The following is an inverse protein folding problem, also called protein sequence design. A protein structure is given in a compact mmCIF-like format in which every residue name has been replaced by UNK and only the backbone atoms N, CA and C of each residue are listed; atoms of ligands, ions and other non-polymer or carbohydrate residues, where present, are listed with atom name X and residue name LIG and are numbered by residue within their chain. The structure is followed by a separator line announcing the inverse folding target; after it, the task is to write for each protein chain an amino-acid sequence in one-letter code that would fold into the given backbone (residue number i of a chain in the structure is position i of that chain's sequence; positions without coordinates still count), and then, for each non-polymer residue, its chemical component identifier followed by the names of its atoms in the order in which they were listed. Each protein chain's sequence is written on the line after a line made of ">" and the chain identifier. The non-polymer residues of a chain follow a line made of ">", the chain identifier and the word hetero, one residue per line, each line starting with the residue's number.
data_IF_691158677865
#
_entry.id   IF_691158677865
#
_cell.length_a   1.000
_cell.length_b   1.000
_cell.length_c   1.000
_cell.angle_alpha   90.00
_cell.angle_beta   90.00
_cell.angle_gamma   90.00
#
_symmetry.space_group_name_H-M   'P 1'
#
loop_
_entity.id
_entity.type
_entity.pdbx_description
1 polymer ?
#
# COMPACT_ATOMS: atom_id res chain seq x y z
N UNK A 1 -8.28 -5.29 18.52
CA UNK A 1 -9.29 -4.47 17.24
C UNK A 1 -8.50 -4.46 16.39
N UNK A 2 -8.73 -3.29 15.45
CA UNK A 2 -8.53 -2.94 13.84
C UNK A 2 -7.59 -1.74 14.18
N UNK A 3 -6.17 -2.34 13.90
CA UNK A 3 -5.07 -1.79 13.81
C UNK A 3 -5.50 -0.22 12.90
N UNK A 4 -5.11 1.18 13.09
CA UNK A 4 -5.36 2.22 12.85
C UNK A 4 -3.70 2.00 11.65
N UNK A 5 -4.53 2.64 10.75
CA UNK A 5 -3.60 2.53 9.32
C UNK A 5 -2.89 4.48 8.69
N UNK A 6 -1.80 4.56 8.93
CA UNK A 6 -1.15 6.05 8.25
C UNK A 6 -1.05 5.77 6.72
N UNK A 7 -1.68 5.90 4.87
CA UNK A 7 -1.32 5.49 4.00
C UNK A 7 -0.66 6.54 3.55
N UNK A 8 0.51 6.67 3.37
CA UNK A 8 1.17 7.92 2.31
C UNK A 8 1.31 7.80 0.90
N UNK A 9 0.92 8.46 0.55
CA UNK A 9 0.60 8.51 -1.03
C UNK A 9 1.63 9.59 -1.89
N UNK A 10 2.29 10.48 -0.71
CA UNK A 10 3.11 11.10 -1.26
C UNK A 10 4.07 12.53 -0.37
N UNK A 11 5.53 12.34 -0.25
CA UNK A 11 6.38 12.74 0.40
C UNK A 11 6.42 14.04 0.87
N UNK A 12 5.78 14.78 -0.05
CA UNK A 12 6.27 16.10 0.38
C UNK A 12 5.84 17.27 -1.09
N UNK A 13 4.36 17.92 -0.09
CA UNK A 13 4.07 17.82 1.39
C UNK A 13 3.38 16.85 1.32
N UNK A 14 3.63 15.77 2.69
CA UNK A 14 3.05 14.34 3.42
C UNK A 14 1.39 13.94 2.87
N UNK A 15 0.83 13.64 2.25
CA UNK A 15 -0.31 13.11 1.83
C UNK A 15 -1.06 11.93 2.24
N UNK A 16 -1.94 11.82 3.18
CA UNK A 16 -2.85 10.83 3.59
C UNK A 16 -3.34 10.26 2.50
N UNK A 17 -3.75 9.08 1.76
CA UNK A 17 -4.50 8.57 0.71
C UNK A 17 -5.68 8.66 0.69
N UNK A 18 -6.46 9.15 -0.27
CA UNK A 18 -7.96 8.93 -0.12
C UNK A 18 -8.33 8.28 -0.89
N UNK A 19 -9.43 8.90 -1.86
CA UNK A 19 -10.13 7.50 -3.03
C UNK A 19 -10.69 6.43 -2.73
N UNK A 20 -10.35 4.85 -2.98
CA UNK A 20 -10.43 3.61 -2.55
C UNK A 20 -9.35 3.06 -1.46
N UNK A 21 -8.35 4.08 -1.42
CA UNK A 21 -7.48 3.50 -0.63
C UNK A 21 -7.65 2.97 1.06
N UNK A 22 -8.33 4.28 1.70
CA UNK A 22 -9.01 3.65 3.03
C UNK A 22 -10.14 2.58 2.77
N UNK A 23 -10.79 2.50 2.35
CA UNK A 23 -11.40 1.45 1.68
C UNK A 23 -10.52 -0.01 1.64
N UNK A 24 -9.27 0.14 0.98
CA UNK A 24 -8.45 -1.76 1.02
C UNK A 24 -8.47 -1.50 2.35
N UNK A 25 -7.39 -0.47 2.89
CA UNK A 25 -7.21 -0.72 4.45
C UNK A 25 -8.42 -1.32 5.47
N UNK A 26 -9.35 -1.07 5.09
CA UNK A 26 -10.62 -1.19 5.88
C UNK A 26 -10.99 -3.29 5.57
N UNK A 27 -11.18 -3.56 4.27
CA UNK A 27 -11.13 -4.37 3.74
C UNK A 27 -10.44 -5.33 4.40
N UNK A 28 -8.38 -5.25 4.06
CA UNK A 28 -7.38 -5.78 4.76
C UNK A 28 -7.91 -5.88 6.90
N UNK A 29 -8.93 -5.26 7.01
CA UNK A 29 -9.19 -5.99 8.66
C UNK A 29 -8.31 -4.21 9.41
N UNK A 30 -8.04 -3.04 8.94
CA UNK A 30 -7.12 -1.97 9.67
C UNK A 30 -8.58 -0.98 9.69
N UNK A 31 -8.40 0.34 10.02
CA UNK A 31 -8.96 1.74 9.84
C UNK A 31 -7.77 2.61 9.41
N UNK A 32 -8.61 3.69 8.26
CA UNK A 32 -7.71 5.20 8.01
C UNK A 32 -8.42 5.97 8.73
N UNK A 33 -7.71 6.93 9.74
CA UNK A 33 -8.46 7.90 10.40
C UNK A 33 -8.73 8.90 9.65
N UNK A 34 -7.93 9.32 8.59
CA UNK A 34 -6.89 10.27 8.39
C UNK A 34 -8.08 11.21 7.45
N UNK A 35 -8.35 10.27 6.46
CA UNK A 35 -9.02 10.85 5.22
C UNK A 35 -10.29 9.21 5.09
N UNK A 36 -11.61 10.32 4.69
CA UNK A 36 -12.90 9.40 4.45
C UNK A 36 -12.82 8.67 3.13
N UNK A 37 -13.29 7.02 3.23
CA UNK A 37 -13.31 6.47 1.51
C UNK A 37 -13.98 7.48 0.85
N UNK A 38 -13.51 7.74 -0.57
CA UNK A 38 -14.13 8.39 -1.25
C UNK A 38 -13.20 9.77 -1.60
N UNK A 39 -13.05 10.20 -0.46
CA UNK A 39 -12.62 11.70 -0.73
C UNK A 39 -11.20 11.78 -1.06
N UNK A 40 -11.13 12.70 -1.59
CA UNK A 40 -9.22 13.46 -2.25
C UNK A 40 -8.60 13.08 -0.99
N UNK A 41 -7.43 12.39 -1.57
CA UNK A 41 -6.28 12.37 -0.62
C UNK A 41 -5.63 14.25 -0.21
N UNK A 42 -5.50 13.90 0.94
CA UNK A 42 -5.15 15.26 2.06
C UNK A 42 -3.96 15.66 2.44
N UNK A 43 -3.47 16.47 2.82
CA UNK A 43 -1.96 16.83 3.05
C UNK A 43 -2.17 16.44 4.74
N UNK A 44 -0.86 16.37 5.13
CA UNK A 44 -1.38 15.75 6.80
C UNK A 44 0.30 16.77 7.60
N UNK A 45 0.06 17.21 8.69
CA UNK A 45 1.27 17.47 9.16
C UNK A 45 1.77 16.54 10.14
N UNK A 46 2.63 16.45 10.94
CA UNK A 46 3.51 15.34 12.07
C UNK A 46 1.98 15.02 12.90
N UNK A 47 1.54 16.41 13.64
CA UNK A 47 0.95 16.43 14.27
C UNK A 47 -0.33 15.35 14.18
N UNK A 48 -1.11 15.84 13.27
CA UNK A 48 -2.12 15.15 12.64
C UNK A 48 -2.19 14.14 12.85
N UNK A 49 -1.23 13.21 11.98
CA UNK A 49 -0.84 11.76 12.03
C UNK A 49 -0.49 11.27 13.71
N UNK A 50 0.44 11.93 14.24
CA UNK A 50 0.54 11.29 15.63
C UNK A 50 -0.91 11.76 16.46
N UNK A 51 -1.46 12.33 16.25
CA UNK A 51 -2.59 12.15 17.28
C UNK A 51 -4.06 11.63 16.53
N UNK A 52 -3.94 10.86 15.42
CA UNK A 52 -4.91 9.49 14.74
C UNK A 52 -3.74 7.87 15.22
N UNK A 53 -2.80 8.28 15.89
CA UNK A 53 -2.11 7.17 16.70
C UNK A 53 -2.10 5.71 15.80
N UNK A 54 -1.71 5.93 14.53
CA UNK A 54 -1.31 4.84 13.97
C UNK A 54 -0.46 4.07 13.87
N UNK A 55 -1.40 2.54 14.38
CA UNK A 55 -0.49 1.05 14.48
C UNK A 55 0.90 1.20 13.44
N UNK A 56 0.30 1.17 11.99
CA UNK A 56 0.79 1.15 10.96
C UNK A 56 0.95 2.19 9.90
N UNK A 57 2.32 2.43 9.48
CA UNK A 57 2.15 3.57 8.38
C UNK A 57 2.58 3.03 6.70
N UNK A 58 2.04 2.64 6.09
CA UNK A 58 1.84 2.17 4.60
C UNK A 58 2.17 3.15 3.45
N UNK A 59 3.85 3.21 3.47
CA UNK A 59 4.33 4.35 2.19
C UNK A 59 4.07 3.57 0.79
N UNK A 60 3.32 4.43 -0.24
CA UNK A 60 2.91 3.63 -1.27
C UNK A 60 3.33 5.10 -2.48
N UNK A 61 4.53 5.69 -2.43
CA UNK A 61 4.71 6.99 -3.27
C UNK A 61 4.78 6.17 -4.62
N UNK A 62 4.04 7.28 -5.50
CA UNK A 62 3.45 7.11 -6.89
C UNK A 62 4.93 6.97 -7.80
N UNK A 63 5.06 5.74 -8.64
CA UNK A 63 6.16 5.98 -9.57
C UNK A 63 7.53 5.15 -8.62
N UNK A 64 7.33 4.76 -7.97
CA UNK A 64 8.46 4.07 -6.64
C UNK A 64 8.17 2.57 -6.76
N UNK A 65 7.03 1.93 -7.12
CA UNK A 65 7.04 1.39 -6.75
C UNK A 65 7.13 0.39 -5.38
N UNK A 66 8.00 -0.90 -5.05
CA UNK A 66 7.98 -0.83 -3.50
C UNK A 66 8.95 -0.29 -2.92
N UNK A 67 9.66 1.03 -3.30
CA UNK A 67 10.31 1.86 -3.08
C UNK A 67 10.18 3.13 -2.49
N UNK A 68 8.89 2.46 -1.48
CA UNK A 68 8.97 3.76 -0.33
C UNK A 68 9.93 3.46 0.25
N UNK A 69 10.45 4.67 0.90
CA UNK A 69 11.79 4.46 1.59
C UNK A 69 11.23 4.69 3.31
N UNK A 70 11.60 3.71 4.32
CA UNK A 70 11.01 3.69 5.37
C UNK A 70 12.12 4.45 6.20
N UNK A 71 13.87 4.44 5.69
CA UNK A 71 14.76 5.37 6.28
C UNK A 71 14.63 6.54 6.25
N UNK A 72 14.12 6.88 5.27
CA UNK A 72 13.40 8.96 5.04
C UNK A 72 12.42 9.05 5.23
N UNK A 73 12.00 8.21 5.88
CA UNK A 73 10.13 8.45 6.48
C UNK A 73 10.67 8.46 8.02
N UNK A 74 11.36 7.66 8.87
CA UNK A 74 12.20 7.85 10.25
C UNK A 74 12.85 9.12 10.20
N UNK A 75 13.77 9.31 9.49
CA UNK A 75 14.35 10.90 8.73
C UNK A 75 13.90 11.78 9.04
N UNK A 76 12.17 11.82 9.13
CA UNK A 76 11.93 12.76 9.54
C UNK A 76 11.41 13.41 10.33
N UNK A 77 11.82 12.77 11.73
CA UNK A 77 11.72 12.71 13.33
C UNK A 77 10.69 12.80 13.54
N UNK A 78 9.32 12.62 13.08
CA UNK A 78 7.55 12.48 13.52
C UNK A 78 7.71 11.64 14.59
N UNK A 79 8.63 10.44 15.08
CA UNK A 79 8.79 9.97 16.25
C UNK A 79 7.38 9.27 16.69
N UNK A 80 6.77 8.56 15.60
CA UNK A 80 5.33 7.69 15.50
C UNK A 80 5.74 6.48 16.20
N UNK A 81 5.43 5.86 17.11
CA UNK A 81 5.32 4.63 17.65
C UNK A 81 4.29 3.14 16.40
N UNK A 82 4.72 3.73 15.49
CA UNK A 82 3.99 2.71 14.58
C UNK A 82 4.80 1.34 13.82
N UNK A 83 4.79 0.23 13.09
CA UNK A 83 5.62 0.02 12.51
C UNK A 83 5.58 0.89 10.68
N UNK A 84 6.41 0.71 10.31
CA UNK A 84 6.51 1.61 9.18
C UNK A 84 6.76 0.26 7.70
N UNK A 85 6.18 0.37 6.88
CA UNK A 85 6.02 -0.40 5.77
C UNK A 85 6.40 0.13 4.10
N UNK A 86 6.94 -0.38 3.26
CA UNK A 86 6.89 0.09 1.97
C UNK A 86 6.04 -0.73 1.12
N UNK A 87 4.89 -0.65 0.35
CA UNK A 87 3.83 -1.16 -0.33
C UNK A 87 4.11 -0.70 -2.16
N UNK A 88 4.39 -1.65 -2.82
CA UNK A 88 4.31 -0.98 -4.75
C UNK A 88 2.84 -0.08 -4.43
N UNK A 89 3.45 0.78 -5.46
CA UNK A 89 2.01 1.97 -5.72
C UNK A 89 1.34 1.29 -6.31
N UNK A 90 1.77 0.56 -7.68
CA UNK A 90 0.68 -0.50 -8.57
C UNK A 90 -0.32 -1.11 -8.12
N UNK A 91 -0.19 -1.80 -6.64
CA UNK A 91 -1.03 -2.31 -6.12
C UNK A 91 -2.37 -1.55 -5.37
N UNK A 92 -2.16 -0.52 -5.40
CA UNK A 92 -2.69 0.44 -4.46
C UNK A 92 -3.39 2.00 -4.99
N UNK A 93 -2.77 2.73 -6.12
CA UNK A 93 -2.81 3.95 -7.16
C UNK A 93 -3.33 3.52 -7.99
N UNK A 94 -3.69 2.05 -8.64
CA UNK A 94 -4.59 1.95 -10.02
C UNK A 94 -5.64 1.20 -10.16
N UNK A 95 -6.58 1.63 -10.44
CA UNK A 95 -8.13 0.63 -10.31
C UNK A 95 -7.71 -0.44 -11.57
N UNK A 96 -6.98 -1.40 -10.93
CA UNK A 96 -6.30 -2.43 -11.72
C UNK A 96 -6.90 -3.93 -10.94
N UNK A 97 -6.80 -5.08 -11.37
CA UNK A 97 -6.72 -5.71 -10.67
C UNK A 97 -5.59 -6.47 -9.39
N UNK A 98 -4.87 -5.37 -10.19
CA UNK A 98 -3.92 -5.98 -8.80
C UNK A 98 -4.28 -5.27 -7.37
N UNK A 99 -5.34 -4.22 -7.34
CA UNK A 99 -5.71 -3.85 -6.00
C UNK A 99 -6.21 -5.12 -5.13
N UNK A 100 -6.75 -6.56 -5.39
CA UNK A 100 -6.89 -7.61 -5.18
C UNK A 100 -5.11 -8.30 -4.06
N UNK A 101 -4.49 -7.81 -4.79
CA UNK A 101 -2.77 -8.35 -4.17
C UNK A 101 -2.43 -7.38 -3.32
N UNK A 102 -3.11 -5.77 -3.51
CA UNK A 102 -2.75 -5.20 -2.41
C UNK A 102 -3.74 -4.85 -1.31
N UNK A 103 -4.59 -5.33 -1.06
CA UNK A 103 -5.30 -6.14 -0.02
C UNK A 103 -4.95 -7.06 0.75
N UNK A 104 -4.67 -8.38 0.25
CA UNK A 104 -3.93 -9.34 0.42
C UNK A 104 -2.14 -8.88 1.12
N UNK A 105 -1.61 -7.70 0.27
CA UNK A 105 -0.38 -7.50 0.89
C UNK A 105 -0.80 -6.66 2.10
N UNK A 106 -1.70 -5.80 2.71
CA UNK A 106 -2.29 -4.96 3.63
C UNK A 106 -2.90 -5.74 4.82
N UNK A 107 -3.30 -6.61 4.36
CA UNK A 107 -4.13 -7.89 5.20
C UNK A 107 -2.87 -8.48 6.01
N UNK A 108 -1.56 -9.26 5.39
CA UNK A 108 -0.53 -9.49 5.99
C UNK A 108 0.49 -9.38 7.18
N UNK A 109 0.80 -7.49 6.39
CA UNK A 109 1.24 -6.68 7.27
C UNK A 109 0.11 -6.02 8.49
N UNK A 110 -0.70 -5.95 8.71
CA UNK A 110 -1.72 -5.89 9.99
C UNK A 110 -2.12 -6.71 10.52
N UNK A 111 -1.70 -7.96 9.69
CA UNK A 111 -2.25 -9.17 11.07
C UNK A 111 -1.15 -10.28 10.81
N UNK A 112 0.42 -10.07 11.39
CA UNK A 112 1.40 -11.01 10.58
C UNK A 112 0.59 -12.24 11.56
N UNK A 113 0.56 -12.21 12.82
CA UNK A 113 -0.10 -13.85 13.08
C UNK A 113 -1.29 -14.41 12.82
N UNK A 114 -1.74 -14.27 11.91
CA UNK A 114 -3.32 -14.51 11.39
C UNK A 114 -2.85 -15.33 10.61
N UNK A 115 -3.46 -16.56 10.71
CA UNK A 115 -4.09 -17.47 9.53
C UNK A 115 -4.37 -17.39 8.55
N UNK A 116 -4.22 -16.11 7.37
CA UNK A 116 -4.75 -16.32 6.00
C UNK A 116 -4.03 -17.14 4.98
N UNK A 117 -4.83 -17.44 4.29
CA UNK A 117 -5.17 -18.32 2.86
C UNK A 117 -3.98 -18.50 2.54
N UNK A 118 -3.51 -19.10 1.41
CA UNK A 118 -2.26 -18.74 0.21
C UNK A 118 -2.42 -17.63 -0.47
N UNK A 119 -1.53 -16.56 -0.38
CA UNK A 119 -1.09 -15.44 -1.04
C UNK A 119 -2.06 -15.14 -1.86
N UNK A 120 -2.51 -13.61 -2.50
CA UNK A 120 -3.12 -13.78 -3.77
C UNK A 120 -2.10 -13.42 -4.57
N UNK A 121 -2.24 -14.34 -5.16
CA UNK A 121 -1.22 -13.99 -6.93
C UNK A 121 -1.70 -13.41 -7.79
N UNK A 122 -2.09 -12.25 -7.76
CA UNK A 122 -2.28 -11.33 -8.85
C UNK A 122 -2.12 -12.25 -10.29
N UNK A 123 -2.87 -12.40 -10.90
CA UNK A 123 -2.74 -13.46 -11.89
C UNK A 123 -1.72 -12.99 -13.13
N UNK A 124 -0.52 -13.43 -12.72
CA UNK A 124 0.83 -13.14 -13.47
C UNK A 124 0.62 -13.54 -14.50
N UNK A 125 1.32 -12.32 -15.64
CA UNK A 125 2.25 -12.53 -15.97
C UNK A 125 2.52 -14.33 -17.07
N UNK A 126 1.13 -15.25 -17.50
CA UNK A 126 0.65 -16.31 -18.22
C UNK A 126 1.22 -15.94 -19.61
N UNK A 127 1.06 -14.82 -19.86
CA UNK A 127 1.44 -14.65 -21.70
C UNK A 127 2.59 -13.36 -21.83
N UNK A 128 3.42 -14.04 -22.21
CA UNK A 128 3.47 -14.31 -23.38
C UNK A 128 5.27 -15.15 -23.80
N UNK A 129 5.51 -16.17 -23.62
CA UNK A 129 6.91 -16.87 -23.75
C UNK A 129 5.95 -17.83 -25.85
N UNK A 130 6.61 -16.49 -26.38
CA UNK A 130 6.27 -16.62 -28.07
C UNK A 130 7.41 -17.14 -28.76
N UNK A 131 6.66 -19.03 -28.75
CA UNK A 131 7.85 -20.02 -29.28
C UNK A 131 8.45 -19.62 -30.78
N UNK A 132 9.95 -19.19 -30.19
CA UNK A 132 10.49 -18.72 -32.34
C UNK A 132 10.37 -20.09 -32.88
N UNK A 133 9.08 -19.76 -34.15
CA UNK A 133 9.61 -20.73 -34.89
C UNK A 133 10.86 -20.90 -35.58
N UNK A 134 11.65 -21.77 -35.61
CA UNK A 134 12.98 -21.93 -36.69
C UNK A 134 12.03 -22.29 -37.94
N UNK A 135 12.38 -21.27 -38.96
CA UNK A 135 12.09 -21.09 -40.05
C UNK A 135 13.25 -22.30 -40.60
N UNK A 136 13.66 -23.49 -40.68
CA UNK A 136 14.45 -24.03 -41.44
C UNK A 136 13.41 -24.58 -42.48
N UNK A 137 14.20 -23.59 -43.37
CA UNK A 137 14.62 -23.96 -45.21
C UNK A 137 13.68 -24.73 -45.94
N UNK A 138 13.75 -24.34 -47.09
CA UNK A 138 13.38 -25.12 -48.50
C UNK A 138 13.99 -23.82 -49.67
#
# INVERSE_FOLDING_TARGET
>A
DRPAVYCEEWADPPMAAGNWVPDLVRVAGGTAPLVAPGERSAEVDPETVAAADPDHVILHPCGKGERGDPEAFDARGWNLDAAVHAVDDSRLNQPSPAVVSGVDRLARLLHPDADLPEPWAAASETATATPTESDEGK
#
